data_IF_473258495041
#
_entry.id   IF_473258495041
#
_cell.length_a   1.000
_cell.length_b   1.000
_cell.length_c   1.000
_cell.angle_alpha   90.00
_cell.angle_beta   90.00
_cell.angle_gamma   90.00
#
_symmetry.space_group_name_H-M   'P 1'
#
loop_
_entity.id
_entity.type
_entity.pdbx_description
1 polymer ?
#
# COMPACT_ATOMS: atom_id res chain seq x y z
N UNK A 1 26.41 8.11 1.77
CA UNK A 1 25.44 8.29 3.71
C UNK A 1 24.40 9.06 3.75
N UNK A 2 23.53 8.81 4.32
CA UNK A 2 22.21 9.77 4.74
C UNK A 2 22.20 11.02 5.31
N UNK A 3 22.10 12.24 4.91
CA UNK A 3 22.32 13.48 6.01
C UNK A 3 21.30 13.17 7.50
N UNK A 4 21.56 13.94 8.08
CA UNK A 4 20.35 13.89 9.64
C UNK A 4 18.82 14.54 9.28
N UNK A 5 19.22 15.40 8.10
CA UNK A 5 17.72 15.83 7.79
C UNK A 5 16.84 14.32 6.71
N UNK A 6 17.63 13.84 5.92
CA UNK A 6 17.15 12.87 4.97
C UNK A 6 17.03 11.37 6.14
N UNK A 7 17.41 11.27 7.03
CA UNK A 7 16.91 10.23 8.01
C UNK A 7 15.87 10.55 8.23
N UNK A 8 15.83 11.80 9.03
CA UNK A 8 14.37 12.55 9.94
C UNK A 8 13.26 12.86 8.74
N UNK A 9 13.41 13.00 7.72
CA UNK A 9 12.17 12.62 6.37
C UNK A 9 11.79 11.26 6.38
N UNK A 10 12.70 10.66 6.05
CA UNK A 10 12.72 8.95 6.01
C UNK A 10 11.68 8.48 6.72
N UNK A 11 12.35 9.02 8.13
CA UNK A 11 11.81 8.40 9.55
C UNK A 11 10.28 8.51 9.45
N UNK A 12 9.95 9.69 9.03
CA UNK A 12 8.36 10.27 8.86
C UNK A 12 7.38 9.66 8.04
N UNK A 13 8.00 9.69 7.05
CA UNK A 13 7.41 9.09 5.70
C UNK A 13 7.44 7.43 6.27
N UNK A 14 8.23 6.80 6.40
CA UNK A 14 7.71 5.22 7.05
C UNK A 14 6.96 5.37 7.64
N UNK A 15 6.64 6.18 8.85
CA UNK A 15 5.43 6.39 9.93
C UNK A 15 4.31 6.11 9.29
N UNK A 16 4.58 7.24 8.06
CA UNK A 16 2.96 7.61 7.45
C UNK A 16 2.67 6.61 6.45
N UNK A 17 2.92 5.59 6.08
CA UNK A 17 3.17 4.31 5.24
C UNK A 17 2.87 3.23 6.17
N UNK A 18 3.22 3.04 7.49
CA UNK A 18 3.05 1.90 8.77
C UNK A 18 1.48 2.78 8.97
N UNK A 19 1.14 3.59 9.06
CA UNK A 19 -0.28 4.72 9.79
C UNK A 19 -1.43 4.48 8.46
N UNK A 20 -0.87 4.34 7.27
CA UNK A 20 -2.16 4.25 6.18
C UNK A 20 -2.25 2.68 6.26
N UNK A 21 -1.64 1.94 6.11
CA UNK A 21 -1.42 0.52 5.64
C UNK A 21 -1.93 -0.35 6.99
N UNK A 22 -1.20 -0.24 8.20
CA UNK A 22 -1.73 -0.56 9.50
C UNK A 22 -2.64 -0.08 10.30
N UNK A 23 -2.84 1.10 10.55
CA UNK A 23 -3.46 2.10 10.94
C UNK A 23 -2.56 2.08 12.76
N UNK A 24 -3.47 2.69 13.53
CA UNK A 24 -3.44 2.50 14.82
C UNK A 24 -4.46 2.53 15.68
N UNK A 25 -3.68 1.31 16.57
CA UNK A 25 -5.15 0.44 17.83
C UNK A 25 -4.58 1.74 18.86
N UNK A 26 -3.76 2.50 19.03
CA UNK A 26 -3.86 3.16 20.61
C UNK A 26 -4.51 4.54 20.01
N UNK A 27 -4.91 4.70 18.87
CA UNK A 27 -5.71 5.87 18.26
C UNK A 27 -7.12 5.26 17.94
N UNK A 28 -7.24 4.26 18.29
CA UNK A 28 -8.69 3.65 16.98
C UNK A 28 -8.38 3.88 14.99
N UNK A 29 -7.29 3.81 15.01
CA UNK A 29 -7.61 4.27 13.66
C UNK A 29 -7.21 2.40 12.76
N UNK A 30 -8.45 2.20 11.94
CA UNK A 30 -7.90 0.95 10.74
C UNK A 30 -7.11 1.05 9.99
N UNK A 31 -6.50 0.38 9.31
CA UNK A 31 -5.48 0.99 8.44
C UNK A 31 -5.91 -0.07 7.10
N UNK A 32 -5.48 -0.08 5.67
CA UNK A 32 -5.77 -0.65 4.97
C UNK A 32 -6.04 -2.23 4.99
N UNK A 33 -4.68 -2.53 5.51
CA UNK A 33 -4.52 -4.23 5.91
C UNK A 33 -5.20 -4.65 7.07
N UNK A 34 -5.79 -4.12 8.06
CA UNK A 34 -5.77 -4.35 9.13
C UNK A 34 -7.74 -3.84 9.28
N UNK A 35 -8.10 -2.75 8.45
CA UNK A 35 -9.27 -2.68 8.38
C UNK A 35 -10.40 -4.21 8.27
N UNK A 36 -11.10 -3.93 9.50
CA UNK A 36 -12.21 -5.39 9.41
C UNK A 36 -13.41 -4.79 8.39
N UNK A 37 -14.26 -5.90 7.76
CA UNK A 37 -14.79 -6.03 6.97
C UNK A 37 -14.19 -5.95 5.57
N UNK A 38 -13.20 -5.87 5.01
CA UNK A 38 -12.38 -5.78 3.91
C UNK A 38 -12.49 -7.44 3.60
N UNK A 39 -12.06 -7.15 1.74
CA UNK A 39 -12.21 -8.68 1.33
C UNK A 39 -11.06 -9.10 1.27
N UNK A 40 -10.60 -11.08 1.14
CA UNK A 40 -9.90 -10.69 1.36
C UNK A 40 -9.61 -12.69 0.18
N UNK A 41 -8.63 -12.44 -0.22
CA UNK A 41 -8.20 -13.37 -1.40
C UNK A 41 -7.02 -14.20 -1.14
N UNK A 42 -7.19 -15.17 -1.25
CA UNK A 42 -5.84 -16.21 -0.76
C UNK A 42 -5.06 -15.87 -2.11
N UNK A 43 -3.70 -15.58 -2.01
CA UNK A 43 -2.52 -15.62 -2.99
C UNK A 43 -1.92 -17.01 -3.26
N UNK A 44 -1.55 -17.11 -4.48
CA UNK A 44 -0.90 -18.22 -4.63
C UNK A 44 0.32 -18.05 -5.20
N UNK A 45 1.30 -18.67 -5.71
CA UNK A 45 2.77 -18.58 -5.93
C UNK A 45 3.11 -17.48 -7.09
N UNK A 46 3.43 -16.73 -6.50
CA UNK A 46 4.15 -15.28 -7.61
C UNK A 46 5.65 -15.99 -8.74
N UNK A 47 5.93 -16.50 -8.24
CA UNK A 47 7.18 -16.93 -8.87
C UNK A 47 6.52 -17.87 -10.67
N UNK A 48 5.55 -18.20 -10.59
CA UNK A 48 4.58 -18.53 -12.10
C UNK A 48 4.37 -17.55 -12.63
N UNK A 49 4.41 -16.98 -13.78
CA UNK A 49 4.02 -16.07 -14.57
C UNK A 49 2.34 -15.71 -14.82
N UNK A 50 1.80 -16.86 -14.86
CA UNK A 50 0.01 -16.69 -14.59
C UNK A 50 -0.70 -16.63 -13.42
N UNK A 51 0.03 -16.56 -12.09
CA UNK A 51 -0.61 -17.17 -11.06
C UNK A 51 -0.88 -15.33 -10.41
N UNK A 52 0.04 -14.23 -10.63
CA UNK A 52 0.05 -12.68 -10.02
C UNK A 52 -1.10 -12.31 -10.91
N UNK A 53 -1.51 -12.58 -12.16
CA UNK A 53 -2.77 -11.98 -12.22
C UNK A 53 -4.01 -12.70 -12.51
N UNK A 54 -4.26 -14.05 -12.07
CA UNK A 54 -5.05 -15.02 -11.88
C UNK A 54 -5.54 -13.93 -10.45
N UNK A 55 -4.86 -13.98 -9.67
CA UNK A 55 -5.22 -13.65 -7.90
C UNK A 55 -5.27 -11.82 -8.30
N UNK A 56 -4.76 -11.44 -9.34
CA UNK A 56 -5.24 -9.71 -8.99
C UNK A 56 -7.02 -9.69 -9.75
N UNK A 57 -6.88 -10.68 -10.69
CA UNK A 57 -8.26 -11.04 -11.25
C UNK A 57 -9.51 -11.18 -10.27
N UNK A 58 -8.80 -12.33 -9.73
CA UNK A 58 -10.11 -12.97 -8.57
C UNK A 58 -10.01 -11.80 -7.52
N UNK A 59 -9.38 -10.81 -7.12
CA UNK A 59 -9.41 -9.43 -6.57
C UNK A 59 -10.36 -8.98 -6.70
N UNK A 60 -10.27 -8.49 -8.39
CA UNK A 60 -11.14 -7.52 -9.07
C UNK A 60 -12.48 -8.13 -8.84
N UNK A 61 -12.59 -9.43 -9.07
CA UNK A 61 -13.64 -9.93 -9.45
C UNK A 61 -14.86 -9.90 -8.18
N UNK A 62 -13.60 -10.49 -7.13
CA UNK A 62 -14.39 -9.99 -5.29
C UNK A 62 -14.67 -8.53 -4.82
N UNK A 63 -14.19 -7.34 -5.35
CA UNK A 63 -14.45 -6.36 -5.58
C UNK A 63 -15.87 -5.83 -6.34
N UNK A 64 -15.83 -6.23 -7.52
CA UNK A 64 -17.02 -6.31 -8.81
C UNK A 64 -18.24 -6.88 -7.81
N UNK A 65 -18.52 -8.02 -7.29
CA UNK A 65 -19.50 -8.80 -6.41
C UNK A 65 -19.55 -7.60 -5.10
N UNK A 66 -18.76 -7.15 -4.56
CA UNK A 66 -19.52 -6.17 -3.45
C UNK A 66 -19.34 -4.91 -4.22
N UNK A 67 -20.02 -4.75 -5.34
CA UNK A 67 -20.24 -3.68 -6.00
C UNK A 67 -19.26 -2.17 -6.15
N UNK A 68 -17.79 -2.48 -6.34
CA UNK A 68 -16.48 -1.98 -6.53
C UNK A 68 -15.70 -2.14 -7.42
N UNK A 69 -16.44 -1.59 -8.98
CA UNK A 69 -16.46 -1.53 -10.08
C UNK A 69 -15.05 -0.76 -10.36
N UNK A 70 -14.27 -0.21 -9.74
CA UNK A 70 -13.13 0.44 -9.65
C UNK A 70 -13.58 1.91 -10.37
N UNK A 71 -12.26 3.10 -10.41
CA UNK A 71 -10.86 2.38 -10.78
C UNK A 71 -9.73 1.39 -9.45
N UNK A 72 -9.35 0.44 -9.87
CA UNK A 72 -8.52 0.26 -9.09
C UNK A 72 -7.13 0.79 -8.84
N UNK A 73 -6.54 0.99 -7.23
CA UNK A 73 -5.20 0.56 -7.70
C UNK A 73 -4.64 -0.42 -6.73
N UNK A 74 -3.30 -0.81 -6.59
CA UNK A 74 -2.86 -2.37 -6.46
C UNK A 74 -1.80 -1.67 -5.70
N UNK A 75 -1.38 -1.63 -4.03
CA UNK A 75 -0.46 -1.83 -3.43
C UNK A 75 0.24 -2.90 -3.16
N UNK A 76 1.68 -3.52 -3.43
CA UNK A 76 2.74 -4.48 -3.47
C UNK A 76 4.00 -4.48 -2.46
N UNK A 77 4.27 -5.89 -1.95
CA UNK A 77 5.54 -5.51 -1.06
C UNK A 77 6.66 -5.71 -1.96
N UNK A 78 7.64 -5.47 -1.49
CA UNK A 78 9.11 -5.37 -3.03
C UNK A 78 9.30 -6.29 -3.62
N UNK A 79 9.30 -7.76 -2.96
CA UNK A 79 9.34 -8.60 -3.89
C UNK A 79 8.03 -9.35 -4.52
N UNK A 80 6.78 -8.70 -4.47
CA UNK A 80 5.77 -9.35 -5.51
C UNK A 80 5.52 -8.38 -6.90
N UNK A 81 5.86 -7.09 -5.79
CA UNK A 81 6.06 -5.79 -7.29
C UNK A 81 7.22 -6.19 -8.43
N UNK A 82 8.04 -6.43 -7.59
CA UNK A 82 9.39 -6.78 -8.88
C UNK A 82 9.45 -8.05 -8.98
N UNK A 83 8.80 -9.02 -8.86
CA UNK A 83 8.09 -10.28 -10.01
C UNK A 83 7.11 -9.98 -11.09
N UNK A 84 6.57 -8.76 -11.42
CA UNK A 84 5.58 -8.23 -12.16
C UNK A 84 6.68 -8.29 -13.34
N UNK A 85 7.65 -7.78 -13.10
CA UNK A 85 8.57 -7.51 -14.21
C UNK A 85 9.34 -8.93 -15.38
N UNK A 86 8.19 -9.79 -15.83
CA UNK A 86 8.60 -10.54 -16.04
C UNK A 86 7.65 -10.68 -17.65
N UNK A 87 8.10 -11.18 -18.48
CA UNK A 87 7.28 -11.07 -19.96
C UNK A 87 6.45 -12.30 -19.77
N UNK A 88 5.32 -12.24 -20.76
CA UNK A 88 4.53 -13.45 -20.84
C UNK A 88 5.34 -14.44 -21.71
N UNK A 89 5.22 -15.81 -21.91
CA UNK A 89 5.58 -17.06 -22.99
C UNK A 89 5.20 -16.46 -24.04
N UNK A 90 6.42 -16.35 -25.32
CA UNK A 90 5.76 -16.04 -26.58
C UNK A 90 5.56 -14.66 -27.00
N UNK A 91 5.53 -13.52 -25.52
CA UNK A 91 5.51 -12.22 -25.97
C UNK A 91 6.12 -11.15 -25.67
N UNK A 92 6.23 -10.21 -26.08
CA UNK A 92 7.60 -8.63 -25.22
C UNK A 92 6.54 -8.04 -24.44
N UNK A 93 4.91 -8.54 -24.27
CA UNK A 93 4.31 -8.21 -23.04
C UNK A 93 4.47 -8.21 -21.67
N UNK A 94 5.13 -7.44 -20.53
CA UNK A 94 5.10 -7.46 -19.27
C UNK A 94 3.56 -7.69 -18.67
N UNK A 95 4.12 -8.06 -17.67
CA UNK A 95 2.34 -8.49 -16.34
C UNK A 95 2.37 -7.54 -15.60
N UNK A 96 3.21 -6.96 -15.24
CA UNK A 96 3.13 -5.15 -15.33
C UNK A 96 2.20 -4.40 -16.48
N UNK A 97 2.48 -4.12 -17.57
CA UNK A 97 1.64 -3.69 -18.74
C UNK A 97 0.32 -3.70 -18.68
N UNK A 98 0.40 -5.34 -18.50
CA UNK A 98 -1.23 -5.87 -18.25
C UNK A 98 -1.99 -5.28 -17.47
N UNK A 99 -1.58 -5.54 -15.92
CA UNK A 99 -2.09 -4.96 -14.66
C UNK A 99 -1.99 -3.73 -14.69
N UNK A 100 -1.13 -2.77 -15.10
CA UNK A 100 -1.76 -1.50 -15.06
C UNK A 100 -3.22 -1.20 -15.91
N UNK A 101 -3.19 -1.71 -17.08
CA UNK A 101 -4.18 -1.46 -18.03
C UNK A 101 -5.44 -1.73 -16.80
N UNK A 102 -5.82 -2.39 -15.83
CA UNK A 102 -6.78 -3.12 -15.17
C UNK A 102 -7.03 -1.89 -13.79
N UNK A 103 -5.57 -1.65 -12.97
CA UNK A 103 -5.26 -1.21 -11.78
C UNK A 103 -4.70 0.53 -12.54
N UNK A 104 -6.56 1.26 -12.93
CA UNK A 104 -6.01 2.75 -13.89
C UNK A 104 -5.47 3.79 -12.43
N UNK A 105 -5.80 3.29 -11.31
CA UNK A 105 -5.15 4.43 -10.40
C UNK A 105 -3.38 4.40 -9.93
N UNK A 106 -2.84 3.22 -10.74
CA UNK A 106 -2.04 2.81 -10.20
C UNK A 106 -1.57 1.55 -9.68
N UNK A 107 0.17 0.87 -9.88
CA UNK A 107 0.62 -0.15 -9.00
C UNK A 107 1.96 0.30 -8.24
N UNK A 108 1.51 -0.15 -7.09
CA UNK A 108 2.36 0.71 -6.29
C UNK A 108 3.21 -0.66 -5.22
N UNK A 109 4.74 0.22 -5.41
CA UNK A 109 5.69 -0.64 -4.52
C UNK A 109 5.91 0.02 -3.37
N UNK A 110 5.23 -1.01 -2.01
CA UNK A 110 5.13 -0.55 -0.62
C UNK A 110 6.02 -1.14 0.52
N UNK A 111 6.14 -0.79 1.27
CA UNK A 111 6.49 -1.31 2.51
C UNK A 111 6.17 -2.11 3.33
N UNK A 112 5.18 -2.87 2.56
CA UNK A 112 4.02 -3.77 2.91
C UNK A 112 4.41 -5.20 3.28
N UNK A 113 3.64 -6.34 3.82
CA UNK A 113 3.90 -7.60 4.32
C UNK A 113 2.43 -8.11 2.98
N UNK A 114 1.51 -7.76 2.78
CA UNK A 114 0.96 -8.34 1.85
C UNK A 114 0.37 -7.68 1.10
N UNK A 115 -0.14 -8.14 -0.50
CA UNK A 115 -0.43 -7.45 -1.21
C UNK A 115 -1.96 -6.54 -0.76
N UNK A 116 -2.15 -5.31 -1.80
CA UNK A 116 -3.84 -4.96 -1.14
C UNK A 116 -4.47 -4.08 -2.71
N UNK A 117 -5.63 -4.82 -3.12
CA UNK A 117 -6.05 -3.79 -4.35
C UNK A 117 -7.18 -2.95 -3.52
N UNK A 118 -7.53 -1.85 -4.04
CA UNK A 118 -8.68 -1.05 -3.47
C UNK A 118 -9.19 -0.42 -4.74
N UNK A 119 -10.59 0.02 -4.51
CA UNK A 119 -10.74 1.11 -5.48
C UNK A 119 -11.09 2.30 -4.51
N UNK A 120 -11.64 3.49 -5.39
CA UNK A 120 -10.72 4.86 -5.17
C UNK A 120 -12.05 5.12 -4.23
N UNK A 121 -12.96 4.57 -3.82
CA UNK A 121 -14.20 5.02 -3.01
C UNK A 121 -13.35 4.82 -1.40
N UNK A 122 -12.65 3.41 -1.60
CA UNK A 122 -12.27 3.00 0.04
C UNK A 122 -12.40 4.32 0.96
N UNK A 123 -11.71 5.55 0.72
CA UNK A 123 -11.60 6.27 1.97
C UNK A 123 -11.21 7.77 1.62
N UNK A 124 -10.51 8.25 2.28
CA UNK A 124 -9.63 9.68 2.29
C UNK A 124 -8.64 9.68 3.35
N UNK A 125 -7.43 10.13 2.80
CA UNK A 125 -6.43 10.63 3.84
C UNK A 125 -6.93 11.85 3.88
N UNK A 126 -6.95 11.86 5.95
CA UNK A 126 -7.32 13.53 5.97
C UNK A 126 -5.90 14.36 6.41
N UNK A 127 -5.63 15.41 5.89
CA UNK A 127 -4.08 15.95 6.56
C UNK A 127 -4.85 17.30 6.76
N UNK A 128 -3.97 17.19 8.40
CA UNK A 128 -4.35 18.49 9.41
C UNK A 128 -3.29 19.27 9.48
N UNK A 129 -1.80 18.64 9.02
CA UNK A 129 -0.63 19.56 9.05
C UNK A 129 0.00 18.78 7.71
N UNK A 130 0.50 19.22 7.00
CA UNK A 130 1.64 18.80 5.40
C UNK A 130 2.99 18.63 6.48
N UNK A 131 3.66 18.03 5.62
CA UNK A 131 5.22 17.81 6.33
C UNK A 131 5.63 19.19 6.51
N UNK A 132 6.14 19.67 7.67
CA UNK A 132 7.04 20.57 8.14
C UNK A 132 8.15 20.50 9.08
N UNK A 133 9.14 21.20 8.71
CA UNK A 133 10.51 21.43 10.03
C UNK A 133 9.96 22.36 10.94
N UNK A 134 10.41 22.15 11.83
CA UNK A 134 10.53 22.66 13.31
C UNK A 134 11.63 22.79 13.80
N UNK A 135 12.02 24.07 14.78
CA UNK A 135 12.66 24.73 15.59
C UNK A 135 12.38 23.80 17.25
N UNK A 136 13.36 23.02 17.75
CA UNK A 136 13.67 22.34 19.17
C UNK A 136 14.02 23.17 20.11
N UNK A 137 15.32 23.74 20.39
CA UNK A 137 16.38 23.90 20.83
C UNK A 137 17.81 23.93 20.06
N UNK A 138 18.78 24.44 20.78
CA UNK A 138 20.32 24.08 21.08
C UNK A 138 21.03 24.04 21.68
N UNK A 139 22.29 23.90 21.77
CA UNK A 139 23.31 23.65 22.96
C UNK A 139 24.21 24.06 22.61
N UNK A 140 24.18 25.36 21.96
CA UNK A 140 25.57 26.35 21.87
C UNK A 140 26.56 25.76 20.35
N UNK A 141 26.31 24.60 20.03
CA UNK A 141 26.85 24.15 18.88
C UNK A 141 26.30 23.68 17.79
N UNK A 142 24.75 23.16 18.01
CA UNK A 142 24.44 22.47 17.41
C UNK A 142 23.12 23.18 17.09
N UNK A 143 22.03 23.11 16.47
CA UNK A 143 20.90 23.13 16.06
C UNK A 143 19.61 21.94 16.28
N UNK A 144 19.23 21.54 16.76
CA UNK A 144 18.22 20.57 16.74
C UNK A 144 16.69 21.20 16.41
N UNK A 145 16.24 20.34 15.50
CA UNK A 145 15.23 20.75 14.46
C UNK A 145 14.07 19.46 14.48
N UNK A 146 13.03 19.68 14.08
CA UNK A 146 11.96 18.25 13.58
C UNK A 146 11.64 18.17 12.73
N UNK A 147 10.91 16.88 11.80
CA UNK A 147 10.13 17.29 10.92
C UNK A 147 8.73 16.49 11.54
N UNK A 148 7.66 17.23 11.49
CA UNK A 148 6.27 16.58 11.85
C UNK A 148 5.02 17.03 11.04
N UNK A 149 4.45 15.79 11.02
CA UNK A 149 2.98 16.24 10.18
C UNK A 149 2.04 15.44 11.18
N UNK A 150 0.74 15.74 10.52
CA UNK A 150 -0.69 15.70 11.39
C UNK A 150 -1.90 14.91 10.42
N UNK A 151 -1.90 13.80 10.20
CA UNK A 151 -2.65 13.05 9.13
C UNK A 151 -3.72 12.08 9.66
N UNK A 152 -4.93 11.62 9.09
CA UNK A 152 -5.67 10.55 9.38
C UNK A 152 -5.95 9.50 8.51
N UNK A 153 -5.81 8.26 8.63
CA UNK A 153 -6.54 7.72 7.38
C UNK A 153 -7.80 7.53 7.61
N UNK A 154 -9.08 8.49 6.83
CA UNK A 154 -10.16 7.84 7.01
C UNK A 154 -11.50 6.91 6.07
N UNK A 155 -10.96 5.50 6.33
CA UNK A 155 -11.92 4.31 5.82
C UNK A 155 -13.14 4.51 5.69
N UNK A 156 -14.12 4.69 4.73
CA UNK A 156 -15.52 4.94 4.35
C UNK A 156 -16.13 3.85 3.81
N UNK A 157 -15.52 3.04 2.96
CA UNK A 157 -16.07 1.63 2.51
C UNK A 157 -14.33 0.58 2.65
N UNK A 158 -15.30 0.00 3.86
CA UNK A 158 -14.24 -1.22 3.82
C UNK A 158 -14.01 -2.23 2.97
N UNK A 159 -15.20 -2.50 2.73
CA UNK A 159 -15.55 -3.38 1.17
C UNK A 159 -14.93 -2.77 0.38
N UNK A 160 -14.73 -1.81 -0.01
CA UNK A 160 -13.97 -1.22 -1.29
C UNK A 160 -12.21 -2.04 -1.66
N UNK A 161 -11.70 -2.49 -0.14
CA UNK A 161 -10.27 -2.94 0.12
C UNK A 161 -10.90 -4.55 -0.39
N UNK A 162 -9.73 -5.23 -0.81
CA UNK A 162 -9.30 -6.35 -1.04
C UNK A 162 -7.60 -6.82 -0.68
N UNK A 163 -7.44 -7.63 0.46
CA UNK A 163 -6.32 -7.63 0.66
C UNK A 163 -5.85 -9.65 0.09
N UNK A 164 -4.60 -9.28 -0.41
CA UNK A 164 -3.64 -10.92 -1.23
C UNK A 164 -3.00 -11.06 0.02
N UNK A 165 -3.20 -11.95 0.14
CA UNK A 165 -2.24 -12.72 1.61
C UNK A 165 -2.19 -14.38 1.16
N UNK A 166 -1.18 -14.84 1.09
CA UNK A 166 -0.64 -16.37 0.55
C UNK A 166 -0.66 -17.12 1.86
N UNK A 167 -1.31 -18.12 1.50
CA UNK A 167 -2.29 -18.96 2.38
C UNK A 167 -0.94 -19.75 3.90
N UNK A 168 -1.60 -19.68 4.80
CA UNK A 168 -0.64 -20.04 5.84
C UNK A 168 -0.53 -21.22 5.83
N UNK A 169 -0.65 -22.08 5.46
CA UNK A 169 -0.76 -23.81 5.20
C UNK A 169 0.48 -23.64 4.02
N UNK A 170 1.64 -23.39 3.09
CA UNK A 170 2.25 -23.06 2.52
C UNK A 170 3.54 -22.72 2.87
N UNK A 171 3.62 -22.06 3.97
CA UNK A 171 4.93 -21.83 4.68
C UNK A 171 5.73 -22.46 5.58
#
# INVERSE_FOLDING_TARGET
>A
ESSPIEDAAEAVARREEDFIYNGSPSFGVEGLLTARGRNEVTMGDWSKVEQSINDVLKAVETLDQAGFYGPYALALPPRDYNNLFKRYEGTDMLQHDHLRRLCKLGIYKAPIEIAVLVDARVGKLVVGQDAMAGYSSNDGIHYHLFISESIVPLLIEHKAICTLSANPAAA
#
